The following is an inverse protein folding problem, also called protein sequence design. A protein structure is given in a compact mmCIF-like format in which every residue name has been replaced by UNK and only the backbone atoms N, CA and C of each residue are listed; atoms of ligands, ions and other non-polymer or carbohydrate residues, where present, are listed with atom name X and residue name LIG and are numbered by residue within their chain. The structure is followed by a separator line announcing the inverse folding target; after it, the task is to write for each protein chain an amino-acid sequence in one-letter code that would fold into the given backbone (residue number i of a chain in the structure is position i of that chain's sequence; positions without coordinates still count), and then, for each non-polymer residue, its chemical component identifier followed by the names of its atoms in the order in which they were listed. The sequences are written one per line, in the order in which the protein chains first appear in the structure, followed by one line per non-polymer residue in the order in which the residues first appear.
data_IF_443757411386
#
_entry.id   IF_443757411386
#
_cell.length_a   1.000
_cell.length_b   1.000
_cell.length_c   1.000
_cell.angle_alpha   90.00
_cell.angle_beta   90.00
_cell.angle_gamma   90.00
#
_symmetry.space_group_name_H-M   'P 1'
#
loop_
_entity.id
_entity.type
_entity.pdbx_description
1 polymer ?
#
# COMPACT_ATOMS: atom_id res chain seq x y z
N UNK A 1 -18.22 -17.93 -7.30
CA UNK A 1 -16.63 -17.75 -7.08
C UNK A 1 -16.53 -16.73 -7.77
N UNK A 2 -16.54 -15.91 -7.23
CA UNK A 2 -15.78 -14.70 -8.11
C UNK A 2 -14.14 -14.61 -7.59
N UNK A 3 -13.66 -14.16 -8.86
CA UNK A 3 -11.82 -14.38 -8.60
C UNK A 3 -11.75 -12.94 -7.92
N UNK A 4 -10.78 -13.28 -7.07
CA UNK A 4 -9.86 -11.72 -6.25
C UNK A 4 -8.70 -11.48 -6.67
N UNK A 5 -9.24 -9.51 -7.19
CA UNK A 5 -7.89 -8.47 -7.75
C UNK A 5 -6.87 -7.76 -6.09
N UNK A 6 -5.74 -8.11 -6.06
CA UNK A 6 -5.21 -7.29 -4.99
C UNK A 6 -4.42 -6.21 -5.42
N UNK A 7 -4.23 -5.20 -5.17
CA UNK A 7 -3.50 -3.81 -5.74
C UNK A 7 -2.57 -3.73 -4.10
N UNK A 8 -1.14 -3.44 -4.34
CA UNK A 8 -0.18 -2.94 -3.48
C UNK A 8 0.36 -1.73 -3.95
N UNK A 9 -0.35 -0.35 -3.54
CA UNK A 9 0.48 0.88 -3.56
C UNK A 9 1.76 1.32 -2.81
N UNK A 10 2.38 1.82 -3.31
CA UNK A 10 3.42 2.27 -2.53
C UNK A 10 3.69 3.81 -3.24
N UNK A 11 3.71 4.44 -2.23
CA UNK A 11 3.67 6.02 -2.39
C UNK A 11 4.74 6.51 -1.68
N UNK A 12 6.06 6.50 -2.58
CA UNK A 12 7.41 7.45 -1.65
C UNK A 12 7.69 8.51 -2.65
N UNK A 13 8.28 9.37 -1.76
CA UNK A 13 8.07 11.26 -1.92
C UNK A 13 7.99 12.10 -2.92
N UNK A 14 7.32 13.28 -2.76
CA UNK A 14 7.61 14.13 -3.72
C UNK A 14 6.49 15.62 -3.23
N UNK A 15 6.30 15.38 -1.60
CA UNK A 15 5.85 16.74 -1.07
C UNK A 15 5.85 16.90 0.05
N UNK A 16 6.50 17.93 0.71
CA UNK A 16 5.84 18.27 2.15
C UNK A 16 4.44 17.87 2.54
N UNK A 17 4.13 17.50 2.07
CA UNK A 17 2.20 17.90 1.71
C UNK A 17 1.42 16.93 2.00
N UNK A 18 2.07 15.86 1.49
CA UNK A 18 1.43 14.23 1.33
C UNK A 18 2.24 13.06 2.19
N UNK A 19 2.37 12.29 3.46
CA UNK A 19 2.74 11.46 4.15
C UNK A 19 3.27 10.38 2.51
N UNK A 20 4.28 9.52 2.49
CA UNK A 20 4.64 8.27 2.20
C UNK A 20 3.53 7.47 2.78
N UNK A 21 3.60 6.33 2.10
CA UNK A 21 2.71 5.25 2.92
C UNK A 21 2.70 4.15 1.46
N UNK A 22 2.46 3.15 2.43
CA UNK A 22 1.85 1.49 1.44
C UNK A 22 0.58 1.44 1.86
N UNK A 23 0.08 1.19 0.79
CA UNK A 23 -1.18 0.10 1.13
C UNK A 23 -1.55 -0.66 -0.32
N UNK A 24 -2.58 -1.49 0.51
CA UNK A 24 -3.46 -2.79 0.01
C UNK A 24 -4.60 -2.66 0.21
N UNK A 25 -4.93 -3.16 -1.10
CA UNK A 25 -6.74 -3.08 -1.47
C UNK A 25 -6.87 -4.54 -2.00
N UNK A 26 -8.31 -5.00 -1.46
CA UNK A 26 -8.62 -6.35 -2.24
C UNK A 26 -10.12 -6.50 -2.96
N UNK A 27 -10.00 -6.58 -4.07
CA UNK A 27 -11.55 -6.09 -4.80
C UNK A 27 -12.29 -7.44 -5.65
N UNK A 28 -13.69 -7.57 -5.72
CA UNK A 28 -14.13 -8.65 -6.08
C UNK A 28 -14.09 -8.20 -7.81
N UNK A 29 -13.63 -9.54 -8.36
CA UNK A 29 -12.99 -9.09 -9.96
C UNK A 29 -14.65 -8.62 -10.91
N UNK A 30 -15.53 -9.56 -10.39
CA UNK A 30 -16.84 -9.21 -11.24
C UNK A 30 -17.63 -8.26 -10.81
N UNK A 31 -17.84 -7.37 -9.23
CA UNK A 31 -18.57 -6.44 -8.76
C UNK A 31 -17.84 -5.52 -8.60
N UNK A 32 -16.22 -5.54 -8.89
CA UNK A 32 -15.44 -4.29 -8.62
C UNK A 32 -15.72 -3.87 -6.78
N UNK A 33 -16.11 -4.77 -6.16
CA UNK A 33 -16.64 -4.26 -4.86
C UNK A 33 -15.38 -4.39 -4.00
N UNK A 34 -14.98 -3.58 -2.89
CA UNK A 34 -13.95 -3.42 -2.12
C UNK A 34 -14.34 -4.29 -1.28
N UNK A 35 -13.61 -5.74 -0.80
CA UNK A 35 -13.63 -6.21 0.31
C UNK A 35 -13.23 -6.02 1.04
N UNK A 36 -11.70 -5.26 1.20
CA UNK A 36 -10.40 -5.34 2.40
C UNK A 36 -9.58 -4.15 1.77
N UNK A 37 -8.96 -3.49 2.59
CA UNK A 37 -8.10 -2.05 2.22
C UNK A 37 -7.69 -1.77 3.79
N UNK A 38 -5.81 -1.95 3.85
CA UNK A 38 -5.47 -1.58 4.56
C UNK A 38 -4.25 -0.64 4.25
N UNK A 39 -3.93 0.48 4.74
CA UNK A 39 -2.62 1.52 4.59
C UNK A 39 -1.70 2.15 6.09
N UNK A 40 -0.51 1.81 5.68
CA UNK A 40 0.78 2.14 6.51
C UNK A 40 1.17 3.19 6.31
N UNK A 41 1.33 4.03 6.76
CA UNK A 41 2.12 5.62 7.10
C UNK A 41 3.62 5.04 6.63
N UNK A 42 4.58 5.60 5.90
CA UNK A 42 5.66 5.18 6.27
C UNK A 42 6.45 6.64 6.75
N UNK A 43 7.21 6.61 7.73
CA UNK A 43 8.09 7.58 8.18
C UNK A 43 9.02 8.43 7.35
N UNK A 44 9.06 9.64 7.23
CA UNK A 44 9.85 10.74 6.31
C UNK A 44 11.02 10.73 7.34
N UNK A 45 12.21 11.13 6.88
CA UNK A 45 12.78 11.85 7.29
C UNK A 45 13.51 13.17 6.74
N UNK A 46 13.80 14.23 7.06
CA UNK A 46 14.51 15.65 6.72
C UNK A 46 15.78 15.89 7.23
N UNK A 47 16.96 14.88 7.04
CA UNK A 47 18.04 15.63 7.53
C UNK A 47 18.14 17.52 6.89
N UNK A 48 17.76 17.31 5.68
CA UNK A 48 18.32 19.03 5.24
C UNK A 48 17.13 19.50 4.26
N UNK A 49 17.08 21.00 4.55
CA UNK A 49 15.93 21.64 3.77
C UNK A 49 16.15 21.26 2.25
N UNK A 50 14.88 20.81 1.52
CA UNK A 50 14.37 20.26 0.59
C UNK A 50 15.16 18.78 0.70
N UNK A 51 15.62 17.91 1.24
CA UNK A 51 15.73 16.49 1.20
C UNK A 51 14.88 15.90 2.16
N UNK A 52 14.67 14.70 1.76
CA UNK A 52 13.31 14.01 2.13
C UNK A 52 14.51 12.21 1.86
N UNK A 53 14.55 11.66 2.84
CA UNK A 53 15.41 10.05 3.15
C UNK A 53 14.10 9.73 3.85
N UNK A 54 14.32 8.01 3.29
CA UNK A 54 13.16 6.84 3.53
C UNK A 54 14.15 5.89 4.27
N UNK A 55 14.14 5.34 4.95
CA UNK A 55 14.81 3.54 5.70
C UNK A 55 14.30 2.77 4.66
N UNK A 56 14.34 1.77 3.58
CA UNK A 56 14.23 0.42 3.15
C UNK A 56 13.80 -0.58 4.23
N UNK A 57 14.15 -0.42 5.43
CA UNK A 57 13.55 -1.35 6.10
C UNK A 57 12.46 -1.31 6.74
N UNK A 58 11.97 0.30 7.00
CA UNK A 58 10.31 0.82 7.25
C UNK A 58 9.56 1.01 6.10
N UNK A 59 10.25 1.11 5.10
CA UNK A 59 8.92 0.79 3.66
C UNK A 59 9.32 -0.75 3.30
N UNK A 60 9.90 -1.91 3.91
CA UNK A 60 9.18 -3.16 3.89
C UNK A 60 8.75 -3.75 5.02
N UNK A 61 8.93 -3.07 5.97
CA UNK A 61 7.74 -3.31 7.11
C UNK A 61 6.09 -2.94 6.87
N UNK A 62 6.01 -1.93 6.49
CA UNK A 62 4.95 -1.36 6.08
C UNK A 62 3.70 -2.05 4.94
N UNK A 63 5.01 -2.80 4.20
CA UNK A 63 4.64 -3.51 2.87
C UNK A 63 4.46 -4.78 3.78
N UNK A 64 4.78 -5.40 4.37
CA UNK A 64 4.91 -6.59 5.24
C UNK A 64 3.06 -6.52 5.77
N UNK A 65 3.27 -5.54 6.92
CA UNK A 65 1.95 -5.08 7.38
C UNK A 65 0.74 -5.07 6.76
N UNK A 66 0.97 -4.15 5.32
CA UNK A 66 -0.09 -4.20 4.86
C UNK A 66 -0.32 -5.37 4.63
N UNK A 67 -0.04 -6.15 3.91
CA UNK A 67 -0.31 -7.62 3.40
C UNK A 67 -1.04 -8.56 4.52
N UNK A 68 -0.31 -8.51 6.05
CA UNK A 68 -0.68 -9.32 6.89
C UNK A 68 -2.04 -8.91 7.62
N UNK A 69 -2.12 -7.66 7.73
CA UNK A 69 -3.38 -6.68 8.16
C UNK A 69 -4.21 -6.85 6.72
N UNK A 70 -4.14 -7.01 5.76
CA UNK A 70 -5.62 -7.04 4.73
C UNK A 70 -5.64 -8.32 4.87
N UNK A 71 -5.08 -9.86 4.74
CA UNK A 71 -5.06 -11.15 5.14
C UNK A 71 -5.76 -11.51 6.43
N UNK A 72 -5.62 -10.61 7.55
CA UNK A 72 -6.18 -11.09 8.46
C UNK A 72 -7.87 -10.67 8.48
N UNK A 73 -8.13 -9.44 8.17
CA UNK A 73 -9.51 -8.74 7.19
C UNK A 73 -9.90 -10.12 6.34
N UNK A 74 -9.72 -10.42 5.74
CA UNK A 74 -9.92 -11.29 4.60
C UNK A 74 -10.84 -12.78 5.51
N UNK A 75 -9.65 -13.06 6.53
CA UNK A 75 -9.92 -14.29 7.34
C UNK A 75 -11.15 -13.82 8.01
N UNK A 76 -11.48 -13.21 8.85
CA UNK A 76 -12.62 -12.01 9.79
C UNK A 76 -13.84 -12.51 8.74
N UNK A 77 -13.88 -12.23 6.97
CA UNK A 77 -15.21 -12.18 5.89
C UNK A 77 -15.13 -13.69 5.89
N UNK A 78 -14.44 -14.52 6.57
CA UNK A 78 -14.18 -15.56 5.68
C UNK A 78 -13.96 -16.23 4.87
N UNK A 79 -13.20 -15.18 4.14
CA UNK A 79 -12.72 -15.55 2.43
C UNK A 79 -11.35 -15.92 2.30
N UNK A 80 -10.98 -16.95 1.81
CA UNK A 80 -9.83 -17.82 1.43
C UNK A 80 -8.95 -16.73 0.57
N UNK A 81 -7.62 -16.22 0.97
CA UNK A 81 -6.70 -15.85 0.48
C UNK A 81 -6.31 -16.90 -0.46
N UNK A 82 -6.91 -17.70 -0.85
CA UNK A 82 -6.85 -19.01 -2.33
C UNK A 82 -7.41 -18.16 -3.47
N UNK A 83 -8.29 -17.39 -3.17
CA UNK A 83 -9.37 -17.26 -4.26
C UNK A 83 -8.48 -15.77 -4.83
N UNK A 84 -7.67 -14.97 -3.80
CA UNK A 84 -6.59 -13.70 -4.69
C UNK A 84 -5.74 -14.70 -6.02
N UNK A 85 -6.39 -14.09 -7.39
CA UNK A 85 -5.33 -14.80 -8.64
C UNK A 85 -4.63 -13.71 -9.07
N UNK A 86 -4.75 -12.91 -8.81
CA UNK A 86 -3.37 -11.55 -9.32
C UNK A 86 -3.41 -10.12 -8.14
N UNK A 87 -2.08 -10.14 -8.08
CA UNK A 87 -1.85 -8.97 -7.40
C UNK A 87 -1.22 -7.92 -8.77
N UNK A 88 -1.48 -6.65 -7.87
CA UNK A 88 -0.41 -5.63 -9.05
C UNK A 88 -0.19 -5.03 -7.63
N UNK A 89 1.17 -4.39 -8.07
CA UNK A 89 2.59 -3.35 -7.54
C UNK A 89 2.47 -2.11 -8.24
N UNK A 90 2.19 -0.98 -7.48
CA UNK A 90 2.11 0.36 -7.84
C UNK A 90 3.19 1.30 -7.60
N UNK A 91 3.98 1.56 -7.99
CA UNK A 91 4.86 2.61 -7.16
C UNK A 91 4.51 4.31 -8.04
N UNK A 92 4.32 5.05 -6.92
CA UNK A 92 4.33 6.52 -7.33
C UNK A 92 5.31 6.79 -6.72
N UNK A 93 5.97 7.67 -7.61
CA UNK A 93 6.93 8.60 -7.27
C UNK A 93 6.68 10.36 -7.73
N UNK A 94 6.64 11.09 -6.75
CA UNK A 94 6.49 12.33 -7.00
C UNK A 94 7.68 13.20 -6.77
N UNK A 95 7.57 13.94 -7.88
CA UNK A 95 8.66 15.06 -8.20
C UNK A 95 8.57 16.33 -7.22
N UNK A 96 10.02 16.14 -6.72
CA UNK A 96 9.52 17.43 -5.29
C UNK A 96 10.00 18.67 -6.38
N UNK A 97 8.79 19.73 -6.65
CA UNK A 97 8.81 20.79 -6.83
C UNK A 97 9.66 21.88 -6.08
N UNK A 98 10.56 22.12 -6.51
CA UNK A 98 11.37 23.29 -6.02
C UNK A 98 10.46 24.77 -6.93
N UNK A 99 10.02 25.27 -6.01
CA UNK A 99 9.17 26.73 -5.71
C UNK A 99 10.55 27.53 -5.44
#
# INVERSE_FOLDING_TARGET
NGVMLAHCNLCLLGSSDSPASASRVVFNSKTAELLSHHQVEIKQEFPREGWVEQDPKEILHSVYECIEKTCEKLGQLNIDISNIKAERVVGLRKEIGQR
#
